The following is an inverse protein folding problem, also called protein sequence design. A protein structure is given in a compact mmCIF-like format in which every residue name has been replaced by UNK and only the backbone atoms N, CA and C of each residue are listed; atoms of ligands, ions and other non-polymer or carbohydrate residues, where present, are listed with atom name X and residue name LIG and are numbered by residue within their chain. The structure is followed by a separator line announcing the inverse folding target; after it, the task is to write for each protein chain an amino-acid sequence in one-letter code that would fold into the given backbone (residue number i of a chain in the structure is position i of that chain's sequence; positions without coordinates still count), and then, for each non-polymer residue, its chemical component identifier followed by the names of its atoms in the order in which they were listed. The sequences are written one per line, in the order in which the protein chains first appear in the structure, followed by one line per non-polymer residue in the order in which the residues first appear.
data_IF_226939355082
#
_entry.id   IF_226939355082
#
_cell.length_a   1.000
_cell.length_b   1.000
_cell.length_c   1.000
_cell.angle_alpha   90.00
_cell.angle_beta   90.00
_cell.angle_gamma   90.00
#
_symmetry.space_group_name_H-M   'P 1'
#
loop_
_entity.id
_entity.type
_entity.pdbx_description
1 polymer ?
#
# COMPACT_ATOMS: atom_id res chain seq x y z
N UNK A 1 13.57 -3.17 39.47
CA UNK A 1 11.94 -3.50 38.87
C UNK A 1 11.95 -2.47 37.53
N UNK A 2 11.37 -3.19 36.13
CA UNK A 2 11.28 -2.53 34.59
C UNK A 2 9.84 -2.26 35.27
N UNK A 3 9.96 -1.05 35.09
CA UNK A 3 8.30 -0.30 35.36
C UNK A 3 7.13 -0.94 34.24
N UNK A 4 6.12 -0.78 35.02
CA UNK A 4 5.00 -1.18 33.69
C UNK A 4 4.54 -0.44 33.12
N UNK A 5 4.54 -0.64 31.64
CA UNK A 5 4.75 -0.31 30.32
C UNK A 5 3.53 0.49 30.05
N UNK A 6 2.53 -0.26 30.58
CA UNK A 6 0.78 -0.05 29.98
C UNK A 6 0.87 1.45 30.12
N UNK A 7 0.50 2.15 31.50
CA UNK A 7 0.27 3.30 31.35
C UNK A 7 0.86 4.52 30.43
N UNK A 8 2.54 4.02 30.12
CA UNK A 8 2.66 5.14 28.61
C UNK A 8 2.24 4.66 27.44
N UNK A 9 1.87 3.40 26.76
CA UNK A 9 0.90 3.12 26.08
C UNK A 9 -0.35 3.22 25.83
N UNK A 10 -1.15 3.62 26.78
CA UNK A 10 -2.48 4.42 26.61
C UNK A 10 -2.42 6.09 26.88
N UNK A 11 -0.94 6.30 26.50
CA UNK A 11 -1.28 7.75 26.59
C UNK A 11 -2.17 8.20 25.81
N UNK A 12 -2.89 9.42 25.67
CA UNK A 12 -3.46 10.22 24.46
C UNK A 12 -2.76 10.15 23.22
N UNK A 13 -1.18 10.74 23.44
CA UNK A 13 -0.78 11.39 22.30
C UNK A 13 -0.44 10.24 20.98
N UNK A 14 -0.76 8.92 21.68
CA UNK A 14 0.17 8.34 20.28
C UNK A 14 -1.53 7.47 20.30
N UNK A 15 -2.69 7.93 19.19
CA UNK A 15 -4.33 6.68 19.72
C UNK A 15 -3.75 6.04 18.90
N UNK A 16 -2.90 5.58 17.82
CA UNK A 16 -2.77 4.28 17.41
C UNK A 16 -2.74 3.77 18.53
N UNK A 17 -1.36 3.74 19.33
CA UNK A 17 -0.83 2.83 19.88
C UNK A 17 -1.70 2.52 21.02
N UNK A 18 -2.48 3.55 21.35
CA UNK A 18 -3.24 3.19 22.38
C UNK A 18 -4.51 2.55 22.10
N UNK A 19 -5.12 2.78 20.75
CA UNK A 19 -6.02 1.49 19.95
C UNK A 19 -5.58 0.62 20.16
N UNK A 20 -4.13 -0.05 20.04
CA UNK A 20 -3.84 -0.96 19.38
C UNK A 20 -3.20 -1.88 20.70
N UNK A 21 -3.22 -1.14 21.78
CA UNK A 21 -2.81 -1.60 22.69
C UNK A 21 -3.94 -2.08 23.62
N UNK A 22 -5.29 -1.70 23.85
CA UNK A 22 -6.36 -1.96 24.71
C UNK A 22 -6.92 -2.62 23.62
N UNK A 23 -6.80 -3.34 22.57
CA UNK A 23 -7.12 -4.44 21.21
C UNK A 23 -6.79 -5.47 21.58
N UNK A 24 -5.39 -5.70 22.09
CA UNK A 24 -4.33 -6.90 21.22
C UNK A 24 -3.67 -7.09 22.65
N UNK A 25 -3.57 -5.92 23.68
CA UNK A 25 -2.83 -6.33 25.24
C UNK A 25 -3.60 -6.25 26.05
N UNK A 26 -4.78 -5.76 26.13
CA UNK A 26 -5.64 -5.52 26.99
C UNK A 26 -7.13 -6.36 26.78
N UNK A 27 -6.95 -6.80 25.66
CA UNK A 27 -8.57 -8.00 24.98
C UNK A 27 -9.69 -7.19 24.89
N UNK A 28 -10.18 -5.72 25.00
CA UNK A 28 -10.97 -4.54 25.52
C UNK A 28 -11.86 -5.25 23.67
N UNK A 29 -13.20 -5.26 23.84
CA UNK A 29 -14.08 -5.61 22.92
C UNK A 29 -14.13 -3.94 22.05
N UNK A 30 -14.58 -4.37 20.93
CA UNK A 30 -14.69 -3.31 19.65
C UNK A 30 -15.45 -2.04 20.11
N UNK A 31 -16.43 -2.77 21.16
CA UNK A 31 -17.42 -1.68 21.91
C UNK A 31 -16.95 -1.00 23.16
N UNK A 32 -15.87 -0.97 23.66
CA UNK A 32 -15.60 -0.67 25.06
C UNK A 32 -15.41 1.17 24.51
N UNK A 33 -15.70 1.61 25.21
CA UNK A 33 -16.45 3.56 24.53
C UNK A 33 -14.09 3.87 24.92
N UNK A 34 -13.27 3.19 25.57
CA UNK A 34 -11.99 3.60 25.14
C UNK A 34 -11.34 3.56 23.98
N UNK A 35 -11.64 2.11 23.34
CA UNK A 35 -11.73 1.66 21.95
C UNK A 35 -12.33 2.11 20.84
N UNK A 36 -12.97 3.13 21.30
CA UNK A 36 -13.99 3.42 19.89
C UNK A 36 -13.32 4.94 20.20
N UNK A 37 -12.79 5.64 21.27
CA UNK A 37 -12.98 7.15 21.54
C UNK A 37 -11.33 7.16 21.02
N UNK A 38 -10.63 5.95 21.36
CA UNK A 38 -8.77 5.66 20.58
C UNK A 38 -8.83 5.64 19.16
N UNK A 39 -9.78 4.90 19.07
CA UNK A 39 -10.07 4.79 16.91
C UNK A 39 -10.57 5.84 16.00
N UNK A 40 -11.45 6.76 17.11
CA UNK A 40 -11.78 8.05 16.68
C UNK A 40 -10.64 9.03 16.40
N UNK A 41 -9.90 8.89 17.49
CA UNK A 41 -8.66 9.86 17.60
C UNK A 41 -7.68 9.73 16.61
N UNK A 42 -7.28 8.64 15.87
CA UNK A 42 -6.65 8.25 15.05
C UNK A 42 -6.56 9.14 13.52
N UNK A 43 -7.36 9.64 13.10
CA UNK A 43 -8.06 10.33 11.99
C UNK A 43 -7.19 11.93 11.90
N UNK A 44 -7.54 12.53 13.19
CA UNK A 44 -6.86 13.67 14.03
C UNK A 44 -5.32 13.59 14.13
N UNK A 45 -4.89 12.73 14.73
CA UNK A 45 -3.51 12.69 14.84
C UNK A 45 -2.50 13.43 14.10
N UNK A 46 -1.63 14.10 14.46
CA UNK A 46 -0.48 14.76 14.14
C UNK A 46 0.09 13.96 12.83
N UNK A 47 0.24 13.07 13.21
CA UNK A 47 1.17 12.14 12.40
C UNK A 47 0.49 12.17 11.22
N UNK A 48 -0.84 11.62 11.12
CA UNK A 48 -1.95 11.52 10.28
C UNK A 48 -2.42 12.60 9.31
N UNK A 49 -2.57 13.64 9.82
CA UNK A 49 -2.90 15.13 9.43
C UNK A 49 -1.84 15.50 8.27
N UNK A 50 -0.40 15.00 8.95
CA UNK A 50 0.89 15.30 7.80
C UNK A 50 0.73 14.69 6.53
N UNK A 51 1.06 13.46 7.08
CA UNK A 51 0.47 11.88 5.98
C UNK A 51 -0.60 12.96 4.72
N UNK A 52 -1.64 13.19 4.91
CA UNK A 52 -3.21 13.55 4.68
C UNK A 52 -2.82 14.98 3.84
N UNK A 53 -2.24 15.84 4.60
CA UNK A 53 -1.71 16.97 3.95
C UNK A 53 -1.22 17.21 2.43
N UNK A 54 -0.39 15.77 2.41
CA UNK A 54 0.43 15.63 1.18
C UNK A 54 -0.47 14.89 0.17
N UNK A 55 -1.56 14.20 0.28
CA UNK A 55 -2.16 13.67 -0.83
C UNK A 55 -2.70 14.39 -1.65
N UNK A 56 -2.72 13.88 -3.12
CA UNK A 56 -3.32 14.66 -4.36
C UNK A 56 -4.54 14.48 -4.01
N UNK A 57 -5.71 15.39 -4.49
CA UNK A 57 -6.94 15.28 -5.34
C UNK A 57 -7.50 13.64 -5.48
N UNK A 58 -6.75 12.90 -6.54
CA UNK A 58 -6.71 11.92 -6.91
C UNK A 58 -6.56 10.63 -5.86
N UNK A 59 -6.26 10.74 -4.35
CA UNK A 59 -5.98 10.13 -3.41
C UNK A 59 -4.89 9.27 -3.53
N UNK A 60 -3.97 9.85 -4.32
CA UNK A 60 -2.41 9.12 -4.51
C UNK A 60 -1.01 10.02 -3.59
N UNK A 61 -0.03 9.80 -3.55
CA UNK A 61 1.08 10.43 -3.04
C UNK A 61 2.53 9.95 -4.03
N UNK A 62 2.70 11.18 -4.14
CA UNK A 62 4.16 11.47 -5.54
C UNK A 62 3.54 11.06 -7.08
N UNK A 63 3.91 10.70 -7.89
CA UNK A 63 3.64 10.43 -9.20
C UNK A 63 2.69 9.14 -9.05
N UNK A 64 1.14 9.98 -10.23
CA UNK A 64 0.43 8.98 -10.18
C UNK A 64 0.45 7.66 -11.28
N UNK A 65 1.65 7.78 -12.12
CA UNK A 65 1.88 6.81 -12.71
C UNK A 65 2.97 5.67 -12.21
N UNK A 66 3.53 5.97 -10.81
CA UNK A 66 4.36 5.21 -10.15
C UNK A 66 4.46 5.02 -8.71
N UNK A 67 3.46 4.11 -8.11
CA UNK A 67 2.81 4.33 -6.62
C UNK A 67 3.76 3.79 -6.02
N UNK A 68 4.83 2.95 -6.85
CA UNK A 68 5.60 2.26 -5.56
C UNK A 68 7.19 3.44 -5.42
N UNK A 69 7.75 4.20 -6.39
CA UNK A 69 8.87 4.96 -6.51
C UNK A 69 8.45 6.52 -5.94
N UNK A 70 9.18 7.78 -5.60
CA UNK A 70 9.92 6.76 -4.37
C UNK A 70 9.85 6.20 -3.20
N UNK A 71 10.52 5.18 -2.59
CA UNK A 71 10.44 4.34 -1.80
C UNK A 71 10.43 4.79 -0.49
N UNK A 72 9.21 4.83 0.75
CA UNK A 72 9.11 5.17 1.21
C UNK A 72 7.80 6.76 1.65
N UNK A 73 7.77 7.44 0.02
CA UNK A 73 7.15 8.36 0.09
C UNK A 73 5.66 8.16 -1.11
N UNK A 74 5.88 7.43 -1.89
CA UNK A 74 4.81 7.05 -2.84
C UNK A 74 3.52 5.84 -2.43
N UNK A 75 2.47 6.02 -3.02
CA UNK A 75 1.47 5.67 -3.01
C UNK A 75 1.27 4.60 -2.07
N UNK A 76 2.14 3.58 -2.24
CA UNK A 76 1.86 1.93 -1.72
C UNK A 76 2.21 2.41 -0.84
N UNK A 77 3.48 3.21 -0.08
CA UNK A 77 4.14 2.72 1.27
C UNK A 77 3.42 3.55 2.56
N UNK A 78 2.54 4.76 1.60
CA UNK A 78 1.72 5.50 2.28
C UNK A 78 1.07 4.72 3.14
N UNK A 79 0.03 3.71 2.02
CA UNK A 79 -0.82 2.79 2.40
C UNK A 79 -0.62 1.88 3.41
N UNK A 80 0.96 1.55 3.02
CA UNK A 80 1.23 0.29 4.47
C UNK A 80 1.43 1.17 5.63
N UNK A 81 2.02 2.00 6.01
CA UNK A 81 1.91 2.93 6.69
C UNK A 81 0.30 3.50 7.66
N UNK A 82 -0.34 3.69 7.05
CA UNK A 82 -2.22 4.03 7.18
C UNK A 82 -2.64 2.79 8.02
N UNK A 83 -2.19 1.77 7.26
CA UNK A 83 -2.29 0.28 7.81
C UNK A 83 -1.78 0.30 9.29
N UNK A 84 -0.45 0.54 9.58
CA UNK A 84 -0.04 0.85 10.52
C UNK A 84 -0.08 1.16 11.98
N UNK A 85 -0.87 2.53 11.08
CA UNK A 85 -1.70 3.53 11.89
C UNK A 85 -2.83 3.35 12.41
N UNK A 86 -3.30 1.59 12.05
CA UNK A 86 -4.83 1.19 12.16
C UNK A 86 -6.01 2.29 11.91
N UNK A 87 -5.62 3.16 10.64
CA UNK A 87 -7.08 3.71 9.83
C UNK A 87 -7.58 2.77 9.21
N UNK A 88 -8.55 3.36 9.04
CA UNK A 88 -10.09 2.36 8.46
C UNK A 88 -10.29 2.67 6.91
N UNK A 89 -11.09 1.54 6.41
CA UNK A 89 -11.21 1.80 4.99
C UNK A 89 -12.56 2.98 4.73
N UNK A 90 -13.33 3.49 6.00
CA UNK A 90 -14.37 4.07 6.55
C UNK A 90 -14.02 5.27 6.26
N UNK A 91 -12.61 6.07 5.97
CA UNK A 91 -11.66 7.33 6.03
C UNK A 91 -11.79 7.59 4.51
N UNK A 92 -12.71 8.36 3.38
CA UNK A 92 -12.68 8.64 2.51
C UNK A 92 -11.20 8.89 1.86
N UNK A 93 -10.46 9.01 2.94
CA UNK A 93 -9.12 9.48 2.15
C UNK A 93 -8.69 8.41 1.81
N UNK A 94 -8.50 7.06 2.93
CA UNK A 94 -8.17 6.12 2.69
C UNK A 94 -8.57 5.59 1.54
N UNK A 95 -10.05 5.11 1.64
CA UNK A 95 -10.56 4.86 0.32
C UNK A 95 -10.22 5.28 -1.38
N UNK A 96 -9.60 6.40 -1.34
CA UNK A 96 -9.37 6.86 -2.61
C UNK A 96 -8.09 6.91 -2.94
N UNK A 97 -7.03 6.43 -1.66
CA UNK A 97 -5.71 6.18 -2.05
C UNK A 97 -5.78 4.21 -2.45
N UNK A 98 -6.38 3.25 -1.70
CA UNK A 98 -6.96 2.05 -2.09
C UNK A 98 -7.64 2.16 -3.46
N UNK A 99 -8.53 2.76 -4.07
CA UNK A 99 -9.23 2.79 -5.57
C UNK A 99 -7.78 3.61 -6.66
N UNK A 100 -6.51 4.03 -6.09
CA UNK A 100 -5.72 4.63 -6.94
C UNK A 100 -5.15 3.41 -7.20
N UNK A 101 -4.68 2.96 -6.23
CA UNK A 101 -3.76 1.68 -5.93
C UNK A 101 -4.10 0.42 -6.99
N UNK A 102 -5.61 0.05 -7.13
CA UNK A 102 -6.33 -1.30 -7.54
C UNK A 102 -6.00 -0.66 -8.81
N UNK A 103 -6.05 0.34 -9.36
CA UNK A 103 -5.45 0.80 -11.03
C UNK A 103 -4.05 -0.09 -11.41
N UNK A 104 -3.04 -0.37 -10.73
CA UNK A 104 -1.71 -0.95 -11.15
C UNK A 104 -2.20 -2.66 -10.33
N UNK A 105 -3.16 -3.18 -10.37
CA UNK A 105 -3.34 -4.37 -9.90
C UNK A 105 -3.37 -5.08 -11.76
N UNK A 106 -2.72 -6.27 -11.65
CA UNK A 106 -2.84 -7.19 -13.27
C UNK A 106 -4.15 -7.78 -12.85
N UNK A 107 -4.53 -8.52 -14.30
CA UNK A 107 -5.14 -9.64 -14.19
C UNK A 107 -5.34 -10.43 -13.42
N UNK A 108 -4.06 -10.78 -13.46
CA UNK A 108 -4.04 -12.32 -12.37
C UNK A 108 -3.68 -12.03 -11.49
N UNK A 109 -3.78 -10.94 -11.20
CA UNK A 109 -3.87 -10.50 -9.42
C UNK A 109 -2.63 -9.72 -8.88
N UNK A 110 -1.64 -10.22 -9.37
CA UNK A 110 -0.56 -9.35 -8.54
C UNK A 110 -0.10 -7.93 -9.08
N UNK A 111 0.45 -7.02 -8.28
CA UNK A 111 0.54 -5.20 -8.71
C UNK A 111 1.74 -5.26 -8.87
N UNK A 112 1.31 -4.11 -10.05
CA UNK A 112 3.06 -3.79 -10.82
C UNK A 112 3.34 -2.79 -9.96
N UNK A 113 4.90 -2.41 -9.90
CA UNK A 113 6.07 -0.93 -9.27
C UNK A 113 4.73 0.22 -9.86
N UNK A 114 4.82 0.12 -11.21
CA UNK A 114 4.28 1.49 -12.62
C UNK A 114 3.38 0.60 -13.16
N UNK A 115 2.50 1.12 -13.79
CA UNK A 115 1.40 0.71 -15.14
C UNK A 115 1.93 1.18 -16.54
N UNK A 116 1.42 1.14 -17.59
CA UNK A 116 1.93 1.08 -18.90
C UNK A 116 1.94 2.33 -19.45
N UNK A 117 2.00 3.75 -18.17
CA UNK A 117 2.46 4.90 -18.62
C UNK A 117 3.64 4.87 -18.06
N UNK A 118 4.12 4.48 -16.76
CA UNK A 118 5.48 4.03 -16.23
C UNK A 118 6.57 3.48 -17.70
N UNK A 119 5.92 2.29 -18.08
CA UNK A 119 6.69 1.48 -18.95
C UNK A 119 6.64 1.95 -19.93
N UNK A 120 5.85 3.03 -20.65
CA UNK A 120 6.00 3.81 -22.23
C UNK A 120 7.20 4.59 -22.06
N UNK A 121 7.42 5.40 -20.35
CA UNK A 121 8.82 6.31 -19.91
C UNK A 121 9.89 5.28 -20.12
N UNK A 122 9.91 4.19 -19.45
CA UNK A 122 11.05 3.13 -19.88
C UNK A 122 11.30 3.05 -20.77
N UNK A 123 10.24 2.97 -22.28
CA UNK A 123 10.48 2.56 -23.30
C UNK A 123 11.27 3.81 -24.22
N UNK A 124 10.78 4.88 -24.01
CA UNK A 124 11.38 6.18 -24.45
C UNK A 124 12.64 6.68 -24.27
N UNK A 125 13.35 6.06 -23.40
CA UNK A 125 14.82 5.71 -22.42
C UNK A 125 15.23 4.63 -23.38
N UNK A 126 14.79 3.65 -23.40
CA UNK A 126 15.44 2.16 -24.03
C UNK A 126 15.51 2.84 -25.78
N UNK A 127 14.65 3.42 -26.62
CA UNK A 127 14.67 4.19 -27.95
C UNK A 127 15.39 4.71 -27.99
N UNK A 128 15.37 5.89 -27.45
CA UNK A 128 16.57 6.75 -27.40
C UNK A 128 18.08 6.18 -27.26
N UNK A 129 18.24 5.35 -26.26
CA UNK A 129 19.75 4.49 -26.10
C UNK A 129 20.01 3.76 -27.13
N UNK A 130 18.65 3.35 -27.86
CA UNK A 130 19.32 2.17 -29.33
C UNK A 130 19.39 2.76 -30.28
N UNK A 131 18.87 4.25 -30.89
CA UNK A 131 18.77 4.53 -31.95
C UNK A 131 20.14 5.39 -32.21
N UNK A 132 20.74 5.37 -30.50
CA UNK A 132 22.28 6.64 -30.01
C UNK A 132 23.19 5.50 -30.51
N UNK A 133 22.87 3.88 -30.78
CA UNK A 133 24.24 3.13 -30.88
C UNK A 133 23.97 2.54 -32.69
N UNK A 134 22.54 3.04 -33.27
CA UNK A 134 22.41 2.54 -34.34
C UNK A 134 21.83 1.42 -34.55
N UNK A 135 20.67 1.46 -33.42
CA UNK A 135 20.08 -0.13 -33.29
C UNK A 135 18.98 -0.14 -33.78
N UNK A 136 17.80 -0.32 -33.91
CA UNK A 136 16.64 0.02 -33.66
C UNK A 136 15.93 -0.90 -32.84
N UNK A 137 14.83 -0.03 -32.19
CA UNK A 137 14.52 -0.38 -30.89
C UNK A 137 13.59 -1.78 -31.12
N UNK A 138 12.92 -1.90 -30.30
CA UNK A 138 11.72 -2.97 -29.83
C UNK A 138 10.57 -2.47 -29.86
N UNK A 139 9.71 -3.61 -30.39
CA UNK A 139 8.29 -2.69 -30.76
C UNK A 139 7.37 -2.96 -29.55
N UNK A 140 6.99 -1.52 -29.06
CA UNK A 140 6.41 -0.98 -28.14
C UNK A 140 5.45 -1.80 -27.21
N UNK A 141 4.50 -2.57 -27.87
CA UNK A 141 3.53 -3.13 -27.34
C UNK A 141 3.78 -4.58 -26.53
N UNK A 142 4.76 -5.11 -26.97
CA UNK A 142 5.21 -6.43 -26.59
C UNK A 142 6.24 -6.17 -25.53
N UNK A 143 6.99 -4.66 -25.46
CA UNK A 143 7.93 -4.23 -24.63
C UNK A 143 7.34 -3.82 -23.62
N UNK A 144 5.89 -2.57 -23.73
CA UNK A 144 5.17 -2.53 -22.74
C UNK A 144 4.70 -3.59 -21.61
N UNK A 145 4.13 -4.25 -21.95
CA UNK A 145 3.36 -5.79 -21.81
C UNK A 145 4.53 -6.65 -20.84
N UNK A 146 5.75 -6.96 -21.71
CA UNK A 146 6.55 -7.17 -20.60
C UNK A 146 6.97 -6.42 -19.90
N UNK A 147 7.59 -5.21 -19.54
CA UNK A 147 8.37 -4.66 -18.34
C UNK A 147 7.25 -4.44 -17.40
N UNK A 148 5.54 -4.30 -18.00
CA UNK A 148 4.62 -4.56 -17.16
C UNK A 148 4.73 -6.01 -15.51
N UNK A 149 5.05 -7.04 -16.75
CA UNK A 149 4.88 -8.24 -16.06
C UNK A 149 5.75 -8.45 -15.05
N UNK A 150 7.29 -7.91 -15.72
CA UNK A 150 8.48 -7.99 -14.48
C UNK A 150 8.43 -7.08 -13.40
N UNK A 151 7.81 -5.86 -13.41
CA UNK A 151 7.39 -4.54 -12.45
C UNK A 151 6.29 -5.45 -11.61
N UNK A 152 5.77 -6.89 -11.76
CA UNK A 152 4.72 -7.14 -11.27
C UNK A 152 5.36 -8.06 -9.91
N UNK A 153 5.90 -7.25 -8.78
CA UNK A 153 6.61 -8.24 -7.30
C UNK A 153 6.00 -8.86 -6.78
N UNK A 154 6.05 -10.29 -6.41
CA UNK A 154 5.88 -10.96 -5.36
C UNK A 154 5.91 -10.42 -3.63
N UNK A 155 6.82 -9.19 -3.32
CA UNK A 155 7.03 -8.94 -2.47
C UNK A 155 5.74 -7.60 -1.99
N UNK A 156 5.95 -7.08 -3.20
CA UNK A 156 4.84 -5.62 -3.31
C UNK A 156 3.52 -6.52 -3.33
N UNK A 157 3.02 -7.18 -3.66
CA UNK A 157 1.46 -7.73 -3.77
C UNK A 157 1.44 -8.23 -2.04
N UNK A 158 2.26 -8.87 -1.22
CA UNK A 158 2.02 -9.18 0.02
C UNK A 158 2.00 -8.28 0.95
N UNK A 159 3.08 -7.11 0.59
CA UNK A 159 2.91 -6.14 1.37
C UNK A 159 1.69 -5.14 1.05
N UNK A 160 1.04 -4.97 -0.13
CA UNK A 160 -0.23 -4.30 -0.25
C UNK A 160 -1.43 -5.58 0.24
N UNK A 161 -1.59 -6.49 -0.18
CA UNK A 161 -2.50 -7.08 0.74
C UNK A 161 -2.48 -7.52 2.25
N UNK A 162 -1.29 -7.28 2.96
CA UNK A 162 -1.31 -7.17 4.21
C UNK A 162 -1.56 -6.05 4.43
N UNK A 163 -1.90 -4.43 4.00
CA UNK A 163 -2.01 -3.47 4.63
C UNK A 163 -3.89 -2.99 4.10
N UNK A 164 -3.93 -3.46 3.52
CA UNK A 164 -5.25 -3.62 3.04
C UNK A 164 -6.42 -4.52 3.94
N UNK A 165 -5.74 -5.63 4.23
CA UNK A 165 -6.26 -6.21 5.52
C UNK A 165 -6.22 -5.62 7.17
N UNK A 166 -5.16 -5.14 7.05
CA UNK A 166 -5.01 -3.79 8.36
C UNK A 166 -6.24 -2.65 8.42
N UNK A 167 -6.25 -2.61 7.29
CA UNK A 167 -7.40 -0.99 6.94
C UNK A 167 -8.80 -1.66 6.85
N UNK A 168 -9.15 -3.02 7.08
CA UNK A 168 -10.66 -3.79 6.76
C UNK A 168 -11.03 -4.06 5.52
N UNK A 169 -10.05 -4.25 4.54
CA UNK A 169 -10.58 -4.18 3.28
C UNK A 169 -10.59 -6.20 2.53
N UNK A 170 -11.31 -6.80 4.18
CA UNK A 170 -11.20 -8.35 3.67
C UNK A 170 -12.25 -8.43 3.09
N UNK A 171 -13.08 -7.95 2.32
CA UNK A 171 -14.84 -8.07 1.89
C UNK A 171 -14.14 -7.57 0.54
N UNK A 172 -13.43 -7.25 0.06
CA UNK A 172 -13.08 -6.65 -1.11
C UNK A 172 -12.30 -7.80 -2.37
N UNK A 173 -13.07 -7.98 -3.49
CA UNK A 173 -12.94 -9.48 -4.02
C UNK A 173 -11.63 -9.32 -4.99
N UNK A 174 -11.55 -7.57 -5.09
CA UNK A 174 -9.79 -7.35 -5.62
C UNK A 174 -8.71 -7.85 -5.26
N UNK A 175 -8.93 -8.05 -3.29
CA UNK A 175 -7.92 -8.45 -2.10
C UNK A 175 -7.47 -9.87 -2.78
N UNK A 176 -8.58 -10.52 -2.77
CA UNK A 176 -8.58 -12.31 -2.58
C UNK A 176 -7.90 -12.45 -4.31
N UNK A 177 -8.03 -11.71 -5.05
CA UNK A 177 -7.55 -11.95 -6.43
C UNK A 177 -5.97 -11.90 -6.26
N UNK A 178 -5.25 -11.05 -5.65
CA UNK A 178 -4.26 -10.99 -4.90
C UNK A 178 -3.25 -12.22 -4.25
N UNK A 179 -3.92 -12.33 -3.48
CA UNK A 179 -4.01 -13.78 -2.75
C UNK A 179 -3.69 -15.02 -3.64
N UNK A 180 -4.96 -15.22 -4.93
CA UNK A 180 -4.62 -16.46 -5.17
C UNK A 180 -3.28 -15.79 -6.08
N UNK A 181 -3.05 -15.27 -6.46
CA UNK A 181 -1.75 -14.83 -7.69
C UNK A 181 -0.67 -15.19 -6.32
N UNK A 182 -0.36 -14.70 -5.43
CA UNK A 182 0.72 -15.20 -4.43
C UNK A 182 0.51 -16.21 -4.07
N UNK A 183 -0.55 -17.44 -3.85
CA UNK A 183 -0.74 -18.45 -3.81
C UNK A 183 0.17 -19.35 -5.38
N UNK A 184 -0.43 -18.98 -6.44
CA UNK A 184 0.14 -19.31 -7.91
C UNK A 184 1.37 -19.42 -8.20
N UNK A 185 2.13 -18.73 -7.95
CA UNK A 185 3.11 -18.27 -7.75
C UNK A 185 4.68 -18.63 -6.76
N UNK A 186 3.85 -19.14 -5.67
CA UNK A 186 4.61 -19.90 -4.89
C UNK A 186 5.73 -20.73 -4.99
N UNK A 187 7.03 -21.06 -4.93
CA UNK A 187 7.51 -22.14 -4.93
C UNK A 187 7.70 -23.16 -3.83
N UNK A 188 7.90 -24.53 -4.48
CA UNK A 188 7.45 -25.48 -3.86
C UNK A 188 8.12 -25.52 -2.28
N UNK A 189 9.61 -25.02 -2.25
CA UNK A 189 9.77 -24.74 -0.97
C UNK A 189 9.09 -23.98 0.25
N UNK A 190 8.27 -23.45 -0.25
CA UNK A 190 7.57 -22.33 0.33
C UNK A 190 8.21 -20.59 0.07
N UNK A 191 9.03 -20.40 -0.56
CA UNK A 191 9.15 -19.13 -1.17
C UNK A 191 8.52 -18.43 -2.30
N UNK A 192 8.68 -17.24 -2.34
CA UNK A 192 8.32 -16.56 -3.68
C UNK A 192 9.40 -15.27 -4.29
#
# INVERSE_FOLDING_TARGET
MEADPIPWLLEPDNPSVRYLTLRHLLERPEDDPQVQAARAAIPRSRVVERIFARQAPGGFWGDPASPYQPKYKATYWTLMVLGHLALSREDERVRRAKEHIFRFQQPVGGFAEYGEEGARREYAHVVQRRQARGKEPPEEAPFVADIVHQMTLSCLTGNVVAALLRLGNGDDPRLWRAVDWLVSIQNADGGW
#
